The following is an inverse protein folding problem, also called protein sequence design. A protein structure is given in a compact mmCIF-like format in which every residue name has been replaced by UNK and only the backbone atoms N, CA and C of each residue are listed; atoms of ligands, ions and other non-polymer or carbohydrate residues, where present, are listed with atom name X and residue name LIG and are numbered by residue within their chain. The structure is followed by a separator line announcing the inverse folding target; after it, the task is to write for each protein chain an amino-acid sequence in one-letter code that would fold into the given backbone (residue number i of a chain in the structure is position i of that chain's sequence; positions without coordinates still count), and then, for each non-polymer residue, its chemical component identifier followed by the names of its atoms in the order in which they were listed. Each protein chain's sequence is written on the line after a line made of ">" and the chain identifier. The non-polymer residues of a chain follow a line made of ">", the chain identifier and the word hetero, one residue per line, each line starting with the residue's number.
data_IF_373217421242
#
_entry.id   IF_373217421242
#
_cell.length_a   1.000
_cell.length_b   1.000
_cell.length_c   1.000
_cell.angle_alpha   90.00
_cell.angle_beta   90.00
_cell.angle_gamma   90.00
#
_symmetry.space_group_name_H-M   'P 1'
#
loop_
_entity.id
_entity.type
_entity.pdbx_description
1 polymer ?
#
# COMPACT_ATOMS: atom_id res chain seq x y z
N UNK A 1 -41.71 -1.76 -41.46
CA UNK A 1 -41.71 -2.67 -41.80
C UNK A 1 -39.79 -2.35 -41.87
N UNK A 2 -39.24 -2.57 -40.14
CA UNK A 2 -37.68 -2.52 -40.18
C UNK A 2 -37.13 -4.07 -39.84
N UNK A 3 -36.57 -4.62 -40.78
CA UNK A 3 -36.29 -5.78 -40.37
C UNK A 3 -35.36 -5.85 -39.47
N UNK A 4 -35.14 -6.24 -38.47
CA UNK A 4 -34.70 -6.36 -37.60
C UNK A 4 -33.42 -7.74 -37.53
N UNK A 5 -32.42 -7.52 -38.42
CA UNK A 5 -31.56 -8.37 -39.05
C UNK A 5 -31.08 -9.17 -37.92
N UNK A 6 -31.27 -10.53 -37.64
CA UNK A 6 -30.46 -11.41 -36.77
C UNK A 6 -28.67 -11.19 -36.61
N UNK A 7 -28.38 -10.78 -37.83
CA UNK A 7 -26.98 -10.89 -37.53
C UNK A 7 -26.37 -9.36 -37.19
N UNK A 8 -27.06 -8.36 -37.03
CA UNK A 8 -26.55 -7.46 -36.02
C UNK A 8 -26.74 -7.47 -34.52
N UNK A 9 -27.81 -8.13 -34.48
CA UNK A 9 -27.78 -8.50 -33.02
C UNK A 9 -26.58 -9.11 -32.60
N UNK A 10 -26.06 -9.79 -33.42
CA UNK A 10 -25.04 -11.29 -33.14
C UNK A 10 -23.80 -10.37 -33.11
N UNK A 11 -23.68 -9.24 -33.93
CA UNK A 11 -22.47 -8.31 -34.18
C UNK A 11 -22.51 -7.72 -32.67
N UNK A 12 -23.42 -7.27 -31.98
CA UNK A 12 -23.91 -6.52 -31.18
C UNK A 12 -23.18 -7.09 -29.57
N UNK A 13 -23.30 -8.21 -29.65
CA UNK A 13 -23.60 -9.47 -28.69
C UNK A 13 -21.87 -9.79 -28.97
N UNK A 14 -21.19 -9.79 -29.83
CA UNK A 14 -19.28 -9.78 -30.11
C UNK A 14 -18.85 -8.42 -29.59
N UNK A 15 -19.38 -7.34 -29.86
CA UNK A 15 -18.77 -6.55 -29.50
C UNK A 15 -18.79 -5.82 -28.19
N UNK A 16 -20.22 -6.81 -27.18
CA UNK A 16 -20.26 -6.64 -26.05
C UNK A 16 -19.70 -7.80 -25.35
N UNK A 17 -19.21 -8.54 -25.92
CA UNK A 17 -18.27 -9.63 -25.17
C UNK A 17 -16.59 -9.31 -24.90
N UNK A 18 -16.34 -8.41 -26.17
CA UNK A 18 -15.07 -8.01 -26.15
C UNK A 18 -14.84 -6.89 -25.10
N UNK A 19 -15.29 -6.25 -24.86
CA UNK A 19 -15.44 -4.90 -23.37
C UNK A 19 -15.15 -5.94 -22.58
N UNK A 20 -15.96 -6.94 -22.07
CA UNK A 20 -15.92 -7.67 -20.68
C UNK A 20 -14.53 -8.16 -20.58
N UNK A 21 -13.63 -8.99 -21.79
CA UNK A 21 -12.65 -9.81 -21.79
C UNK A 21 -11.67 -8.25 -21.43
N UNK A 22 -11.42 -7.07 -21.73
CA UNK A 22 -10.55 -6.42 -21.31
C UNK A 22 -10.55 -5.54 -19.95
N UNK A 23 -11.39 -6.20 -19.45
CA UNK A 23 -11.66 -5.58 -17.79
C UNK A 23 -10.22 -6.76 -17.05
N UNK A 24 -9.16 -6.34 -16.97
CA UNK A 24 -8.58 -6.36 -15.88
C UNK A 24 -6.95 -7.59 -16.21
N UNK A 25 -6.09 -6.78 -17.40
CA UNK A 25 -5.24 -7.41 -17.20
C UNK A 25 -4.28 -6.18 -16.51
N UNK A 26 -4.22 -5.89 -15.19
CA UNK A 26 -3.46 -5.15 -14.87
C UNK A 26 -1.91 -5.27 -15.38
N UNK A 27 -2.07 -4.47 -16.14
CA UNK A 27 -0.21 -4.20 -16.69
C UNK A 27 0.50 -3.80 -15.52
N UNK A 28 1.36 -4.29 -14.98
CA UNK A 28 2.11 -3.83 -13.96
C UNK A 28 2.77 -2.56 -14.23
N UNK A 29 2.33 -1.93 -13.94
CA UNK A 29 2.70 -0.18 -14.11
C UNK A 29 4.07 -0.17 -13.95
N UNK A 30 4.89 -0.31 -14.69
CA UNK A 30 6.65 0.14 -14.68
C UNK A 30 6.74 1.55 -13.64
N UNK A 31 6.58 1.98 -12.28
CA UNK A 31 5.85 2.63 -11.95
C UNK A 31 6.00 2.60 -10.13
N UNK A 32 7.48 2.25 -9.84
CA UNK A 32 8.06 2.24 -8.63
C UNK A 32 8.03 0.81 -7.85
N UNK A 33 9.03 0.08 -8.15
CA UNK A 33 9.20 -1.34 -7.57
C UNK A 33 8.71 -1.74 -6.35
N UNK A 34 7.95 -2.93 -6.15
CA UNK A 34 7.75 -3.28 -4.81
C UNK A 34 9.23 -2.56 -4.04
N UNK A 35 10.01 -2.67 -4.01
CA UNK A 35 11.17 -2.06 -3.23
C UNK A 35 11.11 -0.47 -3.01
N UNK A 36 10.78 -0.22 -4.25
CA UNK A 36 10.48 1.74 -3.80
C UNK A 36 9.53 1.82 -2.95
N UNK A 37 8.46 0.90 -2.95
CA UNK A 37 7.18 1.01 -1.84
C UNK A 37 7.80 0.81 -0.64
N UNK A 38 8.74 -0.24 -0.34
CA UNK A 38 9.33 -0.88 0.49
C UNK A 38 10.37 0.42 1.20
N UNK A 39 11.07 1.30 0.49
CA UNK A 39 11.93 1.95 1.12
C UNK A 39 11.06 3.15 1.06
N UNK A 40 10.15 3.96 0.41
CA UNK A 40 8.80 4.62 0.83
C UNK A 40 8.35 4.47 2.61
N UNK A 41 7.79 2.77 2.49
CA UNK A 41 7.63 2.58 4.28
C UNK A 41 8.21 2.69 5.37
N UNK A 42 9.80 2.64 4.80
CA UNK A 42 10.72 2.32 5.86
C UNK A 42 11.19 3.68 6.31
N UNK A 43 11.44 4.64 5.11
CA UNK A 43 11.70 6.26 5.52
C UNK A 43 10.22 6.80 6.62
N UNK A 44 9.28 6.41 5.88
CA UNK A 44 7.94 7.10 6.64
C UNK A 44 7.88 6.49 8.55
N UNK A 45 8.26 5.40 8.58
CA UNK A 45 8.54 5.25 9.92
C UNK A 45 9.90 5.61 10.79
N UNK A 46 10.83 5.50 10.03
CA UNK A 46 12.28 6.70 10.18
C UNK A 46 11.69 8.17 10.55
N UNK A 47 10.34 8.89 9.91
CA UNK A 47 9.67 9.85 10.04
C UNK A 47 8.74 10.24 11.28
N UNK A 48 8.56 9.32 11.52
CA UNK A 48 7.38 9.43 12.55
C UNK A 48 8.37 8.94 13.67
N UNK A 49 9.10 8.03 14.13
CA UNK A 49 9.89 7.97 15.09
C UNK A 49 10.75 9.42 15.57
N UNK A 50 11.33 9.61 14.29
CA UNK A 50 11.84 11.22 14.57
C UNK A 50 10.70 12.58 15.44
N UNK A 51 9.50 12.59 15.19
CA UNK A 51 8.73 13.24 15.22
C UNK A 51 8.34 13.06 16.59
N UNK A 52 7.99 11.69 17.27
CA UNK A 52 7.35 11.34 18.34
C UNK A 52 8.74 11.35 19.46
N UNK A 53 10.04 11.38 19.21
CA UNK A 53 11.53 11.81 19.92
C UNK A 53 11.47 13.33 19.86
N UNK A 54 11.21 14.16 19.10
CA UNK A 54 10.98 15.49 19.57
C UNK A 54 9.65 16.19 20.24
N UNK A 55 8.49 15.78 19.94
CA UNK A 55 8.01 15.84 20.83
C UNK A 55 7.95 15.66 22.11
N UNK A 56 8.28 14.11 22.14
CA UNK A 56 8.79 13.95 23.80
C UNK A 56 9.86 14.75 24.23
N UNK A 57 10.59 15.80 23.57
CA UNK A 57 11.89 16.50 23.76
C UNK A 57 11.42 17.80 24.44
N UNK A 58 9.96 18.27 23.32
CA UNK A 58 9.91 19.20 23.53
C UNK A 58 8.55 19.59 24.74
N UNK A 59 8.23 18.36 24.99
CA UNK A 59 6.87 18.08 26.09
C UNK A 59 7.77 18.03 27.29
N UNK A 60 9.05 17.37 27.59
CA UNK A 60 10.06 17.65 28.65
C UNK A 60 10.56 18.62 29.04
N UNK A 61 11.03 19.33 28.19
CA UNK A 61 11.61 20.58 28.01
C UNK A 61 10.33 21.90 28.53
N UNK A 62 9.06 21.69 28.66
CA UNK A 62 8.33 22.28 28.65
C UNK A 62 7.60 23.52 27.35
N UNK A 63 8.16 23.24 26.43
CA UNK A 63 8.53 23.85 25.18
C UNK A 63 7.72 23.65 23.98
N UNK A 64 6.54 22.97 24.53
CA UNK A 64 5.24 22.71 23.58
C UNK A 64 4.25 22.73 23.93
N UNK A 65 3.38 23.36 23.34
CA UNK A 65 1.35 23.45 23.39
C UNK A 65 0.94 22.02 23.09
N UNK A 66 1.83 20.71 22.97
CA UNK A 66 0.86 19.53 22.85
C UNK A 66 0.88 19.10 24.33
N UNK A 67 -0.45 18.74 24.31
CA UNK A 67 -0.85 18.45 25.58
C UNK A 67 -0.48 16.83 25.72
N UNK A 68 -0.55 16.23 27.16
CA UNK A 68 0.01 15.13 27.57
C UNK A 68 -0.62 13.89 26.73
N UNK A 69 -1.67 14.21 26.45
CA UNK A 69 -2.93 13.35 25.54
C UNK A 69 -2.12 13.21 24.37
N UNK A 70 -1.42 14.44 23.50
CA UNK A 70 -1.24 14.25 22.29
C UNK A 70 0.19 13.77 21.99
N UNK A 71 1.06 13.88 23.08
CA UNK A 71 2.01 12.92 23.60
C UNK A 71 1.72 11.52 23.30
N UNK A 72 0.81 11.25 23.91
CA UNK A 72 0.23 9.65 24.53
C UNK A 72 -0.23 8.82 22.94
N UNK A 73 -0.95 9.66 22.15
CA UNK A 73 -1.68 9.58 21.44
C UNK A 73 -0.63 9.07 20.14
N UNK A 74 0.53 10.26 19.88
CA UNK A 74 1.81 9.80 19.33
C UNK A 74 2.69 8.77 19.65
N UNK A 75 2.90 8.06 21.03
CA UNK A 75 3.50 7.06 20.92
C UNK A 75 2.93 5.95 20.79
N UNK A 76 1.30 5.75 21.33
CA UNK A 76 0.58 4.61 20.75
C UNK A 76 0.69 4.65 19.08
N UNK A 77 0.71 5.08 18.49
CA UNK A 77 0.47 5.42 16.79
C UNK A 77 1.99 5.07 16.74
N UNK A 78 3.19 5.00 17.25
CA UNK A 78 4.09 4.83 16.95
C UNK A 78 4.56 3.63 17.37
N UNK A 79 3.93 2.96 18.22
CA UNK A 79 4.06 1.82 18.23
C UNK A 79 3.78 0.67 17.64
N UNK A 80 2.45 0.99 17.48
CA UNK A 80 1.50 0.08 16.32
C UNK A 80 2.10 0.02 14.96
N UNK A 81 2.55 1.43 14.65
CA UNK A 81 3.85 1.46 13.36
C UNK A 81 4.24 0.53 13.41
N UNK A 82 5.41 0.31 14.51
CA UNK A 82 6.66 -0.53 14.52
C UNK A 82 5.96 -1.91 14.44
N UNK A 83 4.75 -2.26 15.17
CA UNK A 83 4.44 -3.69 15.19
C UNK A 83 4.11 -3.66 13.56
N UNK A 84 3.39 -3.16 12.90
CA UNK A 84 3.21 -3.51 11.69
C UNK A 84 4.43 -3.54 10.47
N UNK A 85 5.42 -2.57 10.70
CA UNK A 85 6.72 -3.03 10.22
C UNK A 85 7.21 -3.90 10.66
N UNK A 86 7.60 -4.72 11.41
CA UNK A 86 7.89 -6.22 11.98
C UNK A 86 7.19 -7.34 11.19
N UNK A 87 6.33 -6.90 10.70
CA UNK A 87 5.43 -7.82 10.31
C UNK A 87 5.44 -7.87 8.49
N UNK A 88 5.32 -6.89 8.27
CA UNK A 88 5.68 -6.57 7.18
C UNK A 88 7.38 -6.86 6.90
N UNK A 89 8.30 -6.69 7.58
CA UNK A 89 9.82 -7.58 7.61
C UNK A 89 9.31 -8.79 7.43
N UNK A 90 8.75 -9.27 8.15
CA UNK A 90 9.19 -10.29 8.50
C UNK A 90 8.28 -11.39 6.91
N UNK A 91 7.10 -10.88 6.73
CA UNK A 91 6.71 -11.30 5.34
C UNK A 91 7.16 -11.38 4.19
N UNK A 92 8.27 -9.90 3.90
CA UNK A 92 9.34 -10.08 3.08
C UNK A 92 10.34 -10.90 2.92
N UNK A 93 11.11 -11.37 4.62
CA UNK A 93 11.95 -12.62 4.63
C UNK A 93 11.34 -13.32 4.15
N UNK A 94 10.11 -13.91 4.23
CA UNK A 94 9.71 -14.93 3.88
C UNK A 94 9.57 -15.38 2.56
N UNK A 95 8.70 -14.21 1.45
CA UNK A 95 8.84 -14.00 0.03
C UNK A 95 9.75 -14.13 -0.85
N UNK A 96 10.84 -13.63 0.46
CA UNK A 96 12.52 -13.62 -0.71
C UNK A 96 12.79 -15.08 -0.15
N UNK A 97 12.63 -15.75 0.71
CA UNK A 97 12.85 -17.33 0.96
C UNK A 97 12.08 -18.46 -0.03
N UNK A 98 10.68 -17.90 -0.42
CA UNK A 98 10.01 -18.53 -0.80
C UNK A 98 10.56 -18.40 -2.31
N UNK A 99 10.48 -17.19 -2.68
CA UNK A 99 11.12 -16.76 -4.66
C UNK A 99 12.29 -18.12 -4.38
N UNK A 100 13.31 -17.87 -3.03
CA UNK A 100 15.09 -18.86 -3.55
C UNK A 100 14.63 -20.48 -3.44
N UNK A 101 13.64 -20.90 -2.58
CA UNK A 101 13.27 -22.22 -2.74
C UNK A 101 12.15 -22.49 -3.70
N UNK A 102 12.12 -21.87 -4.82
CA UNK A 102 10.93 -22.27 -5.75
C UNK A 102 11.93 -23.10 -6.92
N UNK A 103 11.34 -24.67 -7.30
CA UNK A 103 12.13 -25.51 -7.74
C UNK A 103 12.19 -24.52 -9.55
N UNK A 104 13.61 -24.39 -9.94
CA UNK A 104 12.88 -24.13 -11.68
C UNK A 104 12.52 -25.26 -12.23
#
# INVERSE_FOLDING_TARGET
>A
MSEISPQQLLSQIRAMQTDLHGAGTVKPTAGDGFGEMLKSVINNVNETQQTAASMKEAFATGEGSASLAEVMIASQKADLSFRAMTEVRNKLVNAYQEIMNMPV
#
